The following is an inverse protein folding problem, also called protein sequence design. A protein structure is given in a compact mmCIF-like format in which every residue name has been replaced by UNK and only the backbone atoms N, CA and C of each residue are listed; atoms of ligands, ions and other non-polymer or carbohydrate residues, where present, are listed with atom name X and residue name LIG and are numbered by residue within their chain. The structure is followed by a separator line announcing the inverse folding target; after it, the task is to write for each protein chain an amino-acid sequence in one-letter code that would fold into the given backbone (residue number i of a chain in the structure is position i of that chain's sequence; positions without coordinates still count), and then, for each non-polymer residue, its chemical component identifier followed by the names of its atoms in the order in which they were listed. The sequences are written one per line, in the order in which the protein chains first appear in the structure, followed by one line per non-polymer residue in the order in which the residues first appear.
data_IF_170254238314
#
_entry.id   IF_170254238314
#
_cell.length_a   1.000
_cell.length_b   1.000
_cell.length_c   1.000
_cell.angle_alpha   90.00
_cell.angle_beta   90.00
_cell.angle_gamma   90.00
#
_symmetry.space_group_name_H-M   'P 1'
#
loop_
_entity.id
_entity.type
_entity.pdbx_description
1 polymer ?
#
# COMPACT_ATOMS: atom_id res chain seq x y z
N UNK A 1 -18.66 5.58 23.13
CA UNK A 1 -18.42 6.94 22.38
C UNK A 1 -17.09 7.55 23.01
N UNK A 2 -15.71 7.58 21.84
CA UNK A 2 -14.71 8.32 22.01
C UNK A 2 -15.15 9.55 21.91
N UNK A 3 -14.65 10.52 22.91
CA UNK A 3 -14.43 11.77 23.05
C UNK A 3 -13.23 12.19 22.27
N UNK A 4 -13.29 13.67 21.88
CA UNK A 4 -12.34 14.19 20.85
C UNK A 4 -11.19 14.55 21.83
N UNK A 5 -10.78 13.63 22.50
CA UNK A 5 -9.51 13.73 23.91
C UNK A 5 -8.40 13.02 23.78
N UNK A 6 -8.60 11.77 22.93
CA UNK A 6 -7.30 10.71 22.70
C UNK A 6 -5.92 11.22 21.58
N UNK A 7 -5.16 11.72 22.22
CA UNK A 7 -4.12 11.70 21.41
C UNK A 7 -4.02 11.12 19.80
N UNK A 8 -3.24 11.02 19.36
CA UNK A 8 -3.55 10.51 18.40
C UNK A 8 -2.63 9.00 18.10
N UNK A 9 -2.69 7.74 17.81
CA UNK A 9 -2.01 6.38 18.18
C UNK A 9 -0.55 6.69 17.04
N UNK A 10 -0.21 7.41 16.15
CA UNK A 10 0.93 7.58 15.38
C UNK A 10 1.11 9.19 15.65
N UNK A 11 2.45 9.32 14.81
CA UNK A 11 3.31 10.20 14.91
C UNK A 11 3.64 10.48 13.95
N UNK A 12 3.97 10.14 12.69
CA UNK A 12 4.36 10.02 11.41
C UNK A 12 3.41 9.07 10.57
N UNK A 13 2.70 9.92 9.43
CA UNK A 13 1.88 9.29 8.86
C UNK A 13 2.74 9.33 7.10
N UNK A 14 3.15 8.10 6.95
CA UNK A 14 3.49 8.19 4.97
C UNK A 14 2.53 7.95 4.02
N UNK A 15 2.63 8.49 3.51
CA UNK A 15 2.11 8.67 1.92
C UNK A 15 2.64 8.14 1.07
N UNK A 16 2.44 6.89 0.43
CA UNK A 16 3.83 6.26 -0.95
C UNK A 16 2.44 5.98 -2.36
N UNK A 17 2.95 6.87 -3.09
CA UNK A 17 2.19 6.65 -4.78
C UNK A 17 3.41 5.75 -5.49
N UNK A 18 3.15 4.05 -5.90
CA UNK A 18 4.24 3.40 -5.80
C UNK A 18 4.06 3.07 -7.33
N UNK A 19 5.39 3.12 -7.88
CA UNK A 19 5.75 2.90 -9.40
C UNK A 19 5.79 1.77 -9.19
N UNK A 20 5.76 0.77 -10.32
CA UNK A 20 6.17 -0.81 -10.97
C UNK A 20 6.84 -0.56 -12.29
N UNK A 21 6.94 0.92 -12.70
CA UNK A 21 7.77 1.00 -14.32
C UNK A 21 9.24 0.62 -13.64
N UNK A 22 9.79 0.17 -14.92
CA UNK A 22 11.30 0.52 -15.56
C UNK A 22 12.13 -0.82 -14.16
N UNK A 23 13.35 -0.84 -13.62
CA UNK A 23 13.98 -1.38 -12.98
C UNK A 23 13.64 -0.60 -11.53
N UNK A 24 14.34 -1.65 -10.85
CA UNK A 24 14.25 -1.03 -9.38
C UNK A 24 15.33 0.15 -8.95
N UNK A 25 15.99 0.26 -9.87
CA UNK A 25 17.29 1.53 -10.06
C UNK A 25 17.17 2.43 -10.82
N UNK A 26 16.14 2.41 -11.63
CA UNK A 26 15.77 3.90 -12.17
C UNK A 26 15.08 4.77 -11.19
N UNK A 27 15.08 6.07 -11.80
CA UNK A 27 14.71 7.18 -11.42
C UNK A 27 13.23 7.22 -11.81
N UNK A 28 12.55 6.95 -10.97
CA UNK A 28 10.50 6.49 -11.19
C UNK A 28 10.26 7.85 -11.01
N UNK A 29 9.48 8.82 -11.97
CA UNK A 29 8.70 10.17 -11.69
C UNK A 29 7.49 10.05 -11.31
N UNK A 30 6.78 8.67 -11.33
CA UNK A 30 5.36 8.68 -10.56
C UNK A 30 5.85 7.56 -9.15
N UNK A 31 7.21 7.44 -8.71
CA UNK A 31 7.03 7.07 -7.55
C UNK A 31 7.35 8.14 -6.23
N UNK A 32 6.09 8.78 -5.49
CA UNK A 32 6.32 9.57 -4.63
C UNK A 32 5.97 8.99 -3.30
N UNK A 33 6.34 10.16 -2.43
CA UNK A 33 6.79 10.18 -1.09
C UNK A 33 5.82 10.89 -0.42
N UNK A 34 4.77 11.25 0.50
CA UNK A 34 4.56 12.55 1.45
C UNK A 34 4.26 11.70 2.96
N UNK A 35 4.99 12.90 3.78
CA UNK A 35 5.21 12.98 4.89
C UNK A 35 4.52 13.38 5.56
N UNK A 36 4.04 13.14 6.56
CA UNK A 36 2.87 14.25 7.61
C UNK A 36 3.87 13.84 9.02
N UNK A 37 3.88 14.93 9.81
CA UNK A 37 4.57 14.86 11.29
C UNK A 37 3.36 15.85 12.53
N UNK A 38 2.86 14.80 12.98
CA UNK A 38 2.24 14.80 13.99
C UNK A 38 1.03 15.96 13.49
N UNK A 39 0.73 16.85 13.67
CA UNK A 39 -0.55 17.48 12.84
C UNK A 39 -0.11 18.38 11.79
N UNK A 40 1.32 19.03 11.38
CA UNK A 40 1.72 19.83 10.22
C UNK A 40 1.09 18.82 8.95
N UNK A 41 1.09 20.17 8.16
CA UNK A 41 0.55 19.44 6.29
C UNK A 41 1.73 18.64 6.08
N UNK A 42 0.92 17.45 5.29
CA UNK A 42 2.19 16.77 4.51
C UNK A 42 2.82 17.41 3.89
N UNK A 43 4.11 16.72 3.35
CA UNK A 43 5.46 17.11 2.69
C UNK A 43 5.66 16.28 2.05
N UNK A 44 6.43 16.24 0.68
CA UNK A 44 6.86 15.55 -0.59
C UNK A 44 8.34 15.44 -0.15
N UNK A 45 8.53 13.63 0.73
CA UNK A 45 10.02 13.73 1.29
C UNK A 45 10.50 13.06 -0.40
N UNK A 46 12.13 13.93 -0.55
CA UNK A 46 12.53 13.98 -1.69
C UNK A 46 13.93 12.80 -1.66
N UNK A 47 14.15 12.01 -2.70
CA UNK A 47 15.63 11.05 -2.37
C UNK A 47 16.32 11.86 -2.00
N UNK A 48 17.72 11.23 -1.33
CA UNK A 48 19.18 11.99 -0.79
C UNK A 48 19.37 12.57 -2.12
N UNK A 49 20.32 13.82 -2.27
CA UNK A 49 21.05 13.91 -2.88
C UNK A 49 21.63 13.52 -3.52
N UNK A 50 21.75 12.92 -5.31
CA UNK A 50 22.93 12.41 -5.94
C UNK A 50 22.06 12.35 -7.20
N UNK A 51 22.57 11.76 -8.22
CA UNK A 51 22.15 11.87 -9.78
C UNK A 51 21.15 11.36 -9.82
N UNK A 52 20.51 10.66 -9.27
CA UNK A 52 18.88 10.51 -9.28
C UNK A 52 17.43 11.25 -9.36
N UNK A 53 17.12 11.89 -9.90
CA UNK A 53 16.09 12.87 -9.53
C UNK A 53 14.76 12.72 -9.33
N UNK A 54 14.47 11.74 -8.68
CA UNK A 54 13.55 10.83 -8.10
C UNK A 54 13.89 9.40 -7.49
N UNK A 55 12.78 9.04 -6.59
CA UNK A 55 13.43 7.93 -5.70
C UNK A 55 13.31 6.66 -6.98
N UNK A 56 14.00 6.00 -6.18
CA UNK A 56 14.32 4.50 -7.05
C UNK A 56 13.53 3.34 -6.41
N UNK A 57 12.90 2.36 -6.73
CA UNK A 57 12.17 1.01 -5.51
C UNK A 57 13.13 0.75 -4.34
N UNK A 58 15.02 1.17 -5.58
CA UNK A 58 15.81 0.49 -4.09
C UNK A 58 15.77 1.34 -3.70
N UNK A 59 16.09 2.91 -3.39
CA UNK A 59 16.41 3.57 -2.19
C UNK A 59 15.32 3.86 -1.89
N UNK A 60 13.89 3.79 -1.70
CA UNK A 60 13.18 3.99 -1.01
C UNK A 60 12.93 2.85 0.24
N UNK A 61 12.71 1.68 -0.25
CA UNK A 61 13.08 0.27 0.41
C UNK A 61 13.83 0.85 1.55
N UNK A 62 15.50 1.18 0.92
CA UNK A 62 16.66 1.85 1.87
C UNK A 62 15.96 2.64 3.12
N UNK A 63 15.43 3.56 2.20
CA UNK A 63 15.18 4.58 3.52
C UNK A 63 13.89 4.50 4.04
N UNK A 64 12.77 3.44 3.87
CA UNK A 64 12.45 2.93 4.17
C UNK A 64 12.86 1.91 5.83
N UNK A 65 13.44 1.41 5.58
CA UNK A 65 14.17 0.44 6.41
C UNK A 65 15.21 1.66 7.66
N UNK A 66 15.44 2.54 7.02
CA UNK A 66 15.91 3.18 7.92
C UNK A 66 15.23 3.97 8.88
N UNK A 67 14.15 4.49 7.67
CA UNK A 67 13.26 5.55 8.66
C UNK A 67 12.47 4.80 9.79
N UNK A 68 11.87 3.57 9.38
CA UNK A 68 11.29 2.18 10.56
C UNK A 68 12.02 2.08 11.39
N UNK A 69 13.09 2.14 11.38
CA UNK A 69 13.89 1.19 13.07
C UNK A 69 14.33 2.86 14.11
N UNK A 70 14.10 4.15 13.21
CA UNK A 70 13.58 4.94 14.13
C UNK A 70 12.18 4.94 14.73
N UNK A 71 12.40 5.60 16.15
CA UNK A 71 11.22 5.97 17.05
C UNK A 71 10.98 7.12 16.07
N UNK A 72 9.48 8.09 16.07
CA UNK A 72 8.75 7.39 16.62
C UNK A 72 7.23 6.68 15.94
N UNK A 73 6.38 6.19 16.41
CA UNK A 73 5.23 5.11 16.13
C UNK A 73 4.70 6.02 14.38
N UNK A 74 5.02 4.85 13.45
CA UNK A 74 4.52 5.14 12.16
C UNK A 74 3.33 4.54 11.49
N UNK A 75 2.86 4.91 10.77
CA UNK A 75 1.84 4.41 9.81
C UNK A 75 2.17 4.93 8.61
N UNK A 76 2.37 3.49 7.42
CA UNK A 76 2.74 3.89 6.15
C UNK A 76 1.83 3.50 5.05
N UNK A 77 1.10 3.78 4.46
CA UNK A 77 0.09 3.61 3.20
C UNK A 77 1.12 3.84 1.64
N UNK A 78 0.63 2.51 1.19
CA UNK A 78 1.73 1.86 0.02
C UNK A 78 0.28 2.34 -1.10
N UNK A 79 0.26 2.26 -1.89
CA UNK A 79 -0.54 2.20 -3.11
C UNK A 79 0.19 0.87 -4.19
N UNK A 80 -0.29 -0.28 -3.85
CA UNK A 80 -0.18 -1.22 -3.99
C UNK A 80 -0.42 -2.41 -3.22
N UNK A 81 -0.99 -3.22 -3.73
CA UNK A 81 -1.24 -4.94 -3.69
C UNK A 81 -0.20 -5.41 -2.70
N UNK A 82 -0.50 -6.02 -1.34
CA UNK A 82 0.25 -6.84 -0.58
C UNK A 82 0.35 -8.35 -0.48
N UNK A 83 -0.64 -8.80 -1.29
CA UNK A 83 -0.75 -10.10 -1.88
C UNK A 83 -1.56 -10.24 -3.04
N UNK A 84 -1.83 -11.54 -3.36
CA UNK A 84 -2.69 -11.97 -4.42
C UNK A 84 -3.75 -12.79 -4.21
N UNK A 85 -4.50 -12.94 -5.37
CA UNK A 85 -5.71 -14.08 -5.10
C UNK A 85 -5.52 -15.46 -4.56
N UNK A 86 -6.54 -15.91 -3.89
CA UNK A 86 -6.89 -17.80 -3.28
C UNK A 86 -6.50 -18.26 -4.52
N UNK A 87 -6.99 -18.24 -5.92
CA UNK A 87 -7.00 -18.42 -7.10
C UNK A 87 -5.05 -19.23 -7.58
N UNK A 88 -4.61 -17.41 -7.33
CA UNK A 88 -3.12 -17.87 -7.43
C UNK A 88 -2.57 -18.62 -6.40
N UNK A 89 -2.83 -19.06 -5.59
CA UNK A 89 -2.02 -19.77 -4.36
C UNK A 89 -2.94 -21.44 -5.47
N UNK A 90 -3.97 -21.68 -5.19
CA UNK A 90 -4.32 -23.03 -5.60
C UNK A 90 -3.45 -23.22 -6.74
N UNK A 91 -3.88 -22.21 -8.20
CA UNK A 91 -2.77 -23.20 -9.33
C UNK A 91 -1.42 -23.13 -9.12
N UNK A 92 -0.53 -22.56 -8.19
CA UNK A 92 0.69 -22.58 -7.85
C UNK A 92 1.46 -23.32 -6.72
N UNK A 93 0.33 -24.02 -6.14
CA UNK A 93 0.05 -24.78 -4.96
C UNK A 93 0.70 -24.28 -3.54
N UNK A 94 0.77 -22.68 -3.75
CA UNK A 94 1.27 -21.95 -2.55
C UNK A 94 0.28 -22.16 -1.30
N UNK A 95 1.13 -22.83 0.05
CA UNK A 95 0.42 -22.36 1.09
C UNK A 95 -0.42 -21.40 1.49
N UNK A 96 -1.08 -21.31 1.69
CA UNK A 96 -1.84 -20.19 2.17
C UNK A 96 -1.08 -19.62 3.58
N UNK A 97 -0.43 -18.80 3.11
CA UNK A 97 -0.01 -17.93 4.41
C UNK A 97 1.09 -16.74 3.33
N UNK A 98 1.30 -15.79 3.98
CA UNK A 98 2.09 -14.76 3.39
C UNK A 98 3.69 -14.72 2.98
N UNK A 99 4.08 -15.53 3.72
CA UNK A 99 5.57 -15.92 4.23
C UNK A 99 5.90 -16.90 2.77
N UNK A 100 5.22 -17.89 2.49
CA UNK A 100 5.08 -18.93 1.33
C UNK A 100 4.64 -17.72 0.38
N UNK A 101 3.82 -17.25 0.46
CA UNK A 101 3.65 -16.34 -1.11
C UNK A 101 4.91 -15.28 -1.48
N UNK A 102 5.35 -14.81 -0.69
CA UNK A 102 6.54 -13.97 -0.74
C UNK A 102 8.08 -14.79 -1.46
N UNK A 103 7.95 -15.62 -0.06
CA UNK A 103 9.07 -16.41 -0.67
C UNK A 103 8.67 -17.04 -2.62
N UNK A 104 7.93 -17.66 -2.35
CA UNK A 104 7.47 -18.27 -4.20
C UNK A 104 7.26 -16.98 -5.22
N UNK A 105 6.59 -15.92 -4.64
CA UNK A 105 6.84 -14.88 -5.65
C UNK A 105 8.53 -13.99 -5.79
N UNK A 106 9.30 -13.97 -4.59
CA UNK A 106 10.83 -13.84 -5.39
C UNK A 106 11.34 -14.32 -6.23
N UNK A 107 11.21 -15.91 -5.92
CA UNK A 107 11.77 -16.81 -6.89
C UNK A 107 11.01 -16.74 -8.68
N UNK A 108 10.06 -16.05 -9.05
CA UNK A 108 9.36 -16.18 -9.88
C UNK A 108 9.43 -15.22 -10.60
N UNK A 109 8.91 -13.89 -9.53
CA UNK A 109 9.44 -12.14 -10.28
C UNK A 109 10.19 -11.34 -8.99
N UNK A 110 11.90 -11.80 -9.87
CA UNK A 110 12.77 -11.51 -9.15
C UNK A 110 12.85 -9.55 -9.46
N UNK A 111 12.27 -9.28 -9.31
CA UNK A 111 12.11 -7.43 -10.06
C UNK A 111 12.64 -6.39 -8.85
N UNK A 112 13.14 -6.91 -7.79
CA UNK A 112 14.38 -6.60 -6.54
C UNK A 112 15.61 -6.45 -7.07
N UNK A 113 15.94 -7.52 -8.05
CA UNK A 113 17.26 -7.47 -9.02
C UNK A 113 17.24 -6.16 -10.29
N UNK A 114 18.91 -5.53 -9.89
CA UNK A 114 18.80 -4.33 -10.96
C UNK A 114 18.64 -4.35 -12.24
N UNK A 115 18.45 -5.55 -13.07
CA UNK A 115 18.03 -5.32 -14.32
C UNK A 115 16.85 -5.86 -15.05
N UNK A 116 16.12 -6.57 -13.68
CA UNK A 116 15.07 -7.32 -13.64
C UNK A 116 13.70 -6.53 -13.50
N UNK A 117 12.47 -6.11 -14.48
CA UNK A 117 11.48 -5.59 -14.01
C UNK A 117 10.44 -6.03 -14.61
N UNK A 118 9.11 -5.55 -14.31
CA UNK A 118 7.91 -6.60 -14.25
C UNK A 118 7.65 -6.74 -15.86
N UNK A 119 7.85 -6.10 -16.56
CA UNK A 119 7.58 -6.49 -17.74
C UNK A 119 8.29 -7.55 -18.74
N UNK A 120 9.91 -7.17 -18.46
CA UNK A 120 10.98 -8.31 -18.57
C UNK A 120 10.04 -10.03 -18.09
N UNK A 121 9.28 -10.28 -16.79
CA UNK A 121 9.42 -11.17 -16.67
C UNK A 121 7.67 -11.53 -17.76
N UNK A 122 6.58 -10.43 -17.92
CA UNK A 122 5.69 -10.78 -18.36
C UNK A 122 6.13 -10.71 -20.19
N UNK A 123 6.30 -10.35 -20.68
CA UNK A 123 6.83 -10.08 -21.74
C UNK A 123 7.81 -11.92 -22.45
N UNK A 124 8.31 -12.53 -20.91
CA UNK A 124 9.04 -14.22 -21.26
C UNK A 124 10.55 -13.53 -21.98
N UNK A 125 11.36 -12.26 -21.34
CA UNK A 125 12.62 -11.65 -21.60
C UNK A 125 13.01 -12.49 -20.27
N UNK A 126 12.32 -12.66 -19.65
CA UNK A 126 13.12 -13.49 -17.76
C UNK A 126 12.25 -14.04 -17.04
N UNK A 127 12.88 -15.03 -16.81
CA UNK A 127 11.75 -16.18 -15.87
C UNK A 127 10.52 -17.12 -16.96
N UNK A 128 9.67 -17.98 -16.34
CA UNK A 128 8.74 -18.84 -17.01
C UNK A 128 7.48 -18.21 -16.80
N UNK A 129 7.18 -16.90 -17.60
CA UNK A 129 5.94 -16.47 -17.78
C UNK A 129 4.62 -16.86 -17.88
N UNK A 130 4.37 -18.46 -18.48
CA UNK A 130 3.99 -18.99 -18.44
C UNK A 130 2.83 -19.57 -17.49
N UNK A 131 3.89 -20.07 -16.84
CA UNK A 131 3.80 -20.65 -15.44
C UNK A 131 3.33 -20.21 -14.24
N UNK A 132 3.52 -18.55 -14.45
CA UNK A 132 3.67 -17.55 -12.99
C UNK A 132 2.66 -16.54 -13.07
N UNK A 133 2.01 -16.15 -14.29
CA UNK A 133 1.42 -15.07 -14.60
C UNK A 133 -0.92 -15.53 -14.10
N UNK A 134 -1.13 -14.46 -13.33
CA UNK A 134 -2.39 -14.49 -13.44
C UNK A 134 -3.55 -14.23 -14.41
N UNK A 135 -4.84 -14.18 -14.05
CA UNK A 135 -6.25 -13.77 -14.68
C UNK A 135 -6.12 -12.62 -14.65
N UNK A 136 -6.17 -11.68 -15.50
CA UNK A 136 -6.90 -10.11 -15.28
C UNK A 136 -8.40 -9.61 -14.76
N UNK A 137 -8.61 -11.04 -15.10
CA UNK A 137 -10.43 -11.01 -14.73
C UNK A 137 -10.55 -11.14 -12.92
N UNK A 138 -9.14 -11.97 -12.12
CA UNK A 138 -9.27 -12.38 -11.21
C UNK A 138 -9.45 -11.03 -10.08
N UNK A 139 -10.38 -10.88 -9.23
CA UNK A 139 -10.50 -9.94 -8.07
C UNK A 139 -10.49 -10.38 -6.79
N UNK A 140 -9.66 -9.91 -6.19
CA UNK A 140 -9.65 -10.19 -4.91
C UNK A 140 -10.80 -9.62 -3.49
N UNK A 141 -11.14 -10.15 -2.76
CA UNK A 141 -12.54 -9.90 -2.19
C UNK A 141 -12.70 -8.31 -1.89
N UNK A 142 -11.32 -7.59 -0.97
CA UNK A 142 -11.05 -6.15 -1.26
C UNK A 142 -11.40 -5.23 -2.38
N UNK A 143 -11.39 -5.93 -3.30
CA UNK A 143 -11.10 -5.04 -5.29
C UNK A 143 -12.68 -5.53 -5.13
N UNK A 144 -13.12 -6.60 -4.82
CA UNK A 144 -14.98 -6.68 -5.03
C UNK A 144 -15.75 -5.06 -4.48
N UNK A 145 -15.16 -4.81 -3.32
CA UNK A 145 -16.10 -4.02 -2.62
C UNK A 145 -15.89 -2.53 -3.36
N UNK A 146 -14.53 -2.47 -3.58
CA UNK A 146 -14.12 -0.93 -4.43
C UNK A 146 -14.58 -0.93 -6.01
N UNK A 147 -15.46 0.22 -5.92
CA UNK A 147 -15.93 0.70 -7.21
C UNK A 147 -14.84 0.97 -8.31
N UNK A 148 -14.34 0.36 -9.17
CA UNK A 148 -13.11 0.36 -10.26
C UNK A 148 -11.74 0.32 -9.70
N UNK A 149 -11.67 -0.47 -8.77
CA UNK A 149 -10.41 -1.73 -8.10
C UNK A 149 -10.59 -2.15 -9.13
N UNK A 150 -9.25 -2.68 -9.38
CA UNK A 150 -8.88 -4.03 -10.76
C UNK A 150 -7.78 -4.75 -9.87
N UNK A 151 -7.93 -5.80 -10.74
CA UNK A 151 -7.19 -7.10 -10.69
C UNK A 151 -5.62 -6.56 -10.96
N UNK A 152 -4.98 -6.72 -9.77
CA UNK A 152 -3.54 -6.81 -9.49
C UNK A 152 -3.09 -7.73 -10.90
N UNK A 153 -3.68 -8.38 -11.56
CA UNK A 153 -3.41 -8.92 -12.90
C UNK A 153 -3.71 -7.98 -14.01
N UNK A 154 -4.53 -6.87 -13.51
CA UNK A 154 -4.65 -6.23 -15.26
C UNK A 154 -3.96 -4.94 -15.58
N UNK A 155 -2.85 -5.44 -16.10
CA UNK A 155 -1.61 -4.42 -16.22
C UNK A 155 -2.29 -3.40 -17.07
N UNK A 156 -1.34 -2.49 -17.38
CA UNK A 156 -1.70 -1.31 -19.19
C UNK A 156 -2.91 -0.90 -18.86
N UNK A 157 -3.32 -0.64 -17.61
CA UNK A 157 -4.68 0.45 -18.15
C UNK A 157 -4.63 1.30 -16.93
N UNK A 158 -5.39 2.28 -17.23
CA UNK A 158 -5.69 3.58 -16.31
C UNK A 158 -5.98 2.97 -14.59
N UNK A 159 -5.22 3.24 -13.80
CA UNK A 159 -5.69 3.20 -12.61
C UNK A 159 -5.56 1.18 -12.14
N UNK A 160 -4.62 1.08 -13.30
CA UNK A 160 -3.87 -0.15 -12.18
C UNK A 160 -2.53 -0.20 -11.45
N UNK A 161 -2.73 -1.22 -10.57
CA UNK A 161 -1.56 -1.04 -9.62
C UNK A 161 -0.95 -2.85 -9.99
N UNK A 162 -1.38 -3.38 -10.86
CA UNK A 162 -0.98 -4.45 -11.42
C UNK A 162 0.96 -4.43 -11.30
N UNK A 163 1.55 -3.23 -11.82
CA UNK A 163 2.90 -3.36 -12.01
C UNK A 163 3.26 -2.89 -10.86
N UNK A 164 2.78 -2.02 -9.89
CA UNK A 164 3.38 -1.54 -8.50
C UNK A 164 3.31 -2.68 -7.69
N UNK A 165 2.10 -3.29 -7.71
CA UNK A 165 2.01 -4.75 -7.11
C UNK A 165 3.13 -5.80 -7.16
N UNK A 166 3.52 -6.31 -8.50
CA UNK A 166 4.21 -6.74 -8.95
C UNK A 166 5.91 -6.79 -8.44
N UNK A 167 5.79 -5.27 -8.06
CA UNK A 167 7.56 -4.66 -8.67
C UNK A 167 7.44 -4.29 -6.87
N UNK A 168 6.35 -4.53 -6.34
CA UNK A 168 6.22 -3.81 -4.46
C UNK A 168 6.61 -4.74 -3.60
N UNK A 169 5.78 -6.45 -4.41
CA UNK A 169 6.16 -7.35 -3.55
C UNK A 169 7.34 -7.85 -2.69
N UNK A 170 8.02 -8.12 -3.49
CA UNK A 170 9.56 -8.43 -3.14
C UNK A 170 10.56 -7.31 -2.27
N UNK A 171 9.99 -5.86 -2.16
CA UNK A 171 10.71 -4.88 -1.14
C UNK A 171 9.47 -5.20 0.17
N UNK A 172 8.64 -5.49 -0.02
CA UNK A 172 7.74 -6.10 1.56
C UNK A 172 8.37 -6.95 2.06
N UNK A 173 8.91 -7.97 1.34
CA UNK A 173 9.61 -9.20 2.00
C UNK A 173 11.18 -8.88 2.49
N UNK A 174 11.85 -7.92 1.63
CA UNK A 174 12.93 -7.22 2.65
C UNK A 174 12.73 -6.20 3.59
N UNK A 175 11.98 -5.27 3.37
CA UNK A 175 11.34 -4.24 4.71
C UNK A 175 10.96 -5.22 6.27
N UNK A 176 9.81 -6.56 5.29
CA UNK A 176 9.42 -6.92 6.86
C UNK A 176 10.61 -8.24 7.50
N UNK A 177 11.49 -8.66 6.77
CA UNK A 177 12.69 -9.23 7.23
C UNK A 177 13.85 -8.77 7.70
N UNK A 178 14.00 -7.02 7.51
CA UNK A 178 15.27 -5.75 8.17
C UNK A 178 15.40 -5.96 9.36
N UNK A 179 16.21 -6.45 9.77
CA UNK A 179 16.39 -6.60 11.30
C UNK A 179 16.44 -4.95 12.03
N UNK A 180 15.93 -4.79 12.89
CA UNK A 180 14.93 -3.79 13.88
C UNK A 180 13.91 -2.75 13.47
N UNK A 181 13.49 -3.20 12.20
CA UNK A 181 11.85 -3.20 11.60
C UNK A 181 10.89 -3.43 12.03
N UNK A 182 10.31 -2.94 13.45
CA UNK A 182 9.34 -3.84 14.23
C UNK A 182 7.88 -3.43 13.26
N UNK A 183 7.48 -3.27 12.30
CA UNK A 183 6.08 -3.07 11.60
C UNK A 183 5.06 -4.10 11.32
N UNK A 184 3.64 -4.06 11.71
CA UNK A 184 2.78 -4.92 11.28
C UNK A 184 2.17 -4.53 10.16
N UNK A 185 1.87 -5.15 9.12
CA UNK A 185 1.82 -5.38 7.61
C UNK A 185 0.20 -5.97 7.65
N UNK A 186 -0.77 -4.84 7.70
CA UNK A 186 -1.98 -5.06 7.61
C UNK A 186 -2.78 -5.03 6.71
N UNK A 187 -3.51 -6.03 6.23
CA UNK A 187 -4.38 -7.18 7.59
C UNK A 187 -3.58 -8.51 7.89
N UNK A 188 -2.29 -8.79 7.05
CA UNK A 188 -1.73 -9.88 6.89
C UNK A 188 -1.12 -10.79 8.07
N UNK A 189 -0.35 -9.51 8.78
CA UNK A 189 0.55 -10.25 10.40
C UNK A 189 -1.25 -10.02 11.44
N UNK A 190 -2.53 -9.52 10.72
CA UNK A 190 -3.38 -9.66 11.54
C UNK A 190 -4.30 -8.36 11.34
N UNK A 191 -5.82 -8.40 12.19
CA UNK A 191 -6.55 -7.35 11.59
C UNK A 191 -6.14 -6.63 12.57
N UNK A 192 -5.99 -6.36 13.72
CA UNK A 192 -6.36 -5.63 15.27
C UNK A 192 -4.80 -5.09 14.87
N UNK A 193 -3.97 -3.71 14.29
CA UNK A 193 -2.64 -3.49 14.51
C UNK A 193 -1.83 -3.45 16.31
N UNK A 194 -0.60 -3.84 16.66
CA UNK A 194 -0.44 -3.78 17.68
C UNK A 194 -0.12 -2.01 18.04
N UNK A 195 -0.67 -2.18 19.74
CA UNK A 195 -0.44 -0.54 20.19
C UNK A 195 0.81 -0.12 20.27
N UNK A 196 1.95 -1.04 19.34
CA UNK A 196 3.13 -0.58 19.81
C UNK A 196 3.82 -0.91 18.51
N UNK A 197 4.90 -0.20 17.91
CA UNK A 197 5.34 -0.75 16.59
C UNK A 197 4.49 0.00 15.21
N UNK A 198 5.20 0.13 14.54
CA UNK A 198 4.59 1.32 12.86
C UNK A 198 3.72 -0.07 12.25
N UNK A 199 2.85 0.70 11.78
CA UNK A 199 2.20 -0.54 11.05
C UNK A 199 1.54 -0.05 9.30
N UNK A 200 2.29 -0.96 8.43
CA UNK A 200 2.06 -1.04 7.03
C UNK A 200 1.37 -1.50 6.16
N UNK A 201 0.35 -0.46 5.42
CA UNK A 201 -1.22 -1.13 5.00
C UNK A 201 -1.26 -0.76 3.12
N UNK A 202 -2.07 -2.07 2.73
CA UNK A 202 -2.14 -1.90 1.72
C UNK A 202 -3.27 -0.39 1.23
N UNK A 203 -3.01 0.55 0.59
CA UNK A 203 -4.32 1.63 0.54
C UNK A 203 -4.56 1.76 -0.87
N UNK A 204 -5.78 2.54 -1.28
CA UNK A 204 -6.03 3.07 -2.66
C UNK A 204 -6.47 4.31 -2.53
N UNK A 205 -5.67 5.60 -2.81
CA UNK A 205 -5.77 6.80 -2.78
C UNK A 205 -7.22 7.78 -3.41
N UNK A 206 -7.96 6.71 -4.80
CA UNK A 206 -9.04 7.13 -5.14
C UNK A 206 -10.47 7.17 -4.20
N UNK A 207 -10.19 6.27 -2.72
CA UNK A 207 -11.08 6.44 -1.75
C UNK A 207 -10.92 7.77 -1.54
N UNK A 208 -10.07 8.47 -0.66
CA UNK A 208 -9.98 9.38 0.00
C UNK A 208 -9.87 11.05 -0.89
N UNK A 209 -9.17 10.64 -2.47
CA UNK A 209 -8.81 11.95 -3.33
C UNK A 209 -9.61 12.99 -3.08
N UNK A 210 -11.04 12.92 -3.46
CA UNK A 210 -12.26 13.73 -3.64
C UNK A 210 -12.30 14.45 -1.93
N UNK A 211 -11.58 14.23 -1.15
CA UNK A 211 -11.70 15.09 -0.41
C UNK A 211 -10.85 16.10 0.22
N UNK A 212 -9.33 16.26 -0.73
CA UNK A 212 -8.44 17.56 -0.75
C UNK A 212 -8.36 18.00 -1.77
N UNK A 213 -8.55 19.31 -2.05
CA UNK A 213 -8.43 20.26 -3.03
C UNK A 213 -7.32 19.78 -3.64
N UNK A 214 -6.87 19.94 -4.98
CA UNK A 214 -5.35 19.67 -5.73
C UNK A 214 -4.90 21.16 -6.01
N UNK A 215 -3.60 21.30 -5.39
CA UNK A 215 -2.67 22.88 -5.28
C UNK A 215 -1.98 22.51 -6.57
N UNK A 216 -2.05 24.02 -6.76
CA UNK A 216 -1.39 24.36 -8.15
C UNK A 216 -0.31 23.76 -8.33
N UNK A 217 0.39 23.02 -9.19
CA UNK A 217 1.81 22.27 -9.81
C UNK A 217 1.75 21.29 -8.70
N UNK A 218 0.99 20.97 -8.52
CA UNK A 218 1.11 18.99 -7.95
C UNK A 218 0.36 18.51 -9.32
N UNK A 219 1.56 17.35 -9.43
CA UNK A 219 0.93 16.02 -10.55
C UNK A 219 0.16 15.34 -9.70
N UNK A 220 -0.90 13.84 -10.81
CA UNK A 220 -1.31 13.72 -9.95
C UNK A 220 -0.95 12.74 -9.25
N UNK A 221 0.36 12.05 -9.48
CA UNK A 221 1.01 10.63 -8.23
C UNK A 221 1.49 11.28 -7.26
N UNK A 222 1.44 12.86 -7.18
CA UNK A 222 2.27 13.34 -6.09
C UNK A 222 0.70 13.81 -5.20
N UNK A 223 -0.51 13.64 -5.83
CA UNK A 223 -1.59 14.04 -5.24
C UNK A 223 -2.14 12.78 -4.45
N UNK A 224 -1.66 11.69 -5.10
CA UNK A 224 -2.27 10.68 -4.54
C UNK A 224 -1.25 10.32 -2.97
N UNK A 225 0.01 10.47 -3.28
CA UNK A 225 0.86 10.28 -2.29
C UNK A 225 0.42 11.69 -1.13
N UNK A 226 0.25 12.57 -1.36
CA UNK A 226 -0.53 13.27 0.03
C UNK A 226 -1.72 12.95 0.41
N UNK A 227 -2.80 12.80 -0.85
CA UNK A 227 -4.45 12.24 -0.28
C UNK A 227 -3.79 11.05 1.01
N UNK A 228 -3.12 9.82 0.60
CA UNK A 228 -3.08 8.67 1.73
C UNK A 228 -2.08 9.42 2.78
N UNK A 229 -1.31 10.60 2.64
CA UNK A 229 -0.52 11.36 4.41
C UNK A 229 -1.05 11.73 4.96
N UNK A 230 -2.17 12.58 3.98
CA UNK A 230 -3.30 13.76 4.62
C UNK A 230 -4.06 12.73 5.45
N UNK A 231 -4.53 11.89 4.87
CA UNK A 231 -6.09 11.06 5.43
C UNK A 231 -5.92 10.22 5.83
N UNK A 232 -4.28 9.72 6.55
CA UNK A 232 -4.02 8.72 7.51
C UNK A 232 -3.43 9.56 8.71
N UNK A 233 -3.25 10.80 8.63
CA UNK A 233 -3.22 11.71 9.44
C UNK A 233 -4.72 12.68 10.43
N UNK A 234 -5.33 12.38 9.60
CA UNK A 234 -6.79 13.07 9.92
C UNK A 234 -7.50 12.21 10.49
N UNK A 235 -7.54 10.98 9.77
CA UNK A 235 -8.26 10.02 10.50
C UNK A 235 -7.91 8.75 11.58
N UNK A 236 -6.11 8.93 12.12
CA UNK A 236 -5.97 8.98 13.43
C UNK A 236 -6.06 9.83 14.41
N UNK A 237 -6.00 11.24 14.11
CA UNK A 237 -6.33 11.89 15.24
C UNK A 237 -8.24 11.95 15.43
N UNK A 238 -9.37 11.63 14.29
CA UNK A 238 -10.46 11.67 14.54
C UNK A 238 -11.01 10.47 15.07
N UNK A 239 -10.01 9.15 15.27
CA UNK A 239 -10.68 7.85 15.04
C UNK A 239 -10.89 7.15 14.17
N UNK A 240 -11.39 7.96 13.01
CA UNK A 240 -11.60 7.22 11.83
C UNK A 240 -10.76 6.26 10.99
N UNK A 241 -9.25 6.03 11.78
CA UNK A 241 -8.30 5.58 11.47
C UNK A 241 -8.43 4.14 11.70
N UNK A 242 -9.30 3.54 13.43
CA UNK A 242 -9.25 2.57 14.03
C UNK A 242 -10.59 1.93 13.32
N UNK A 243 -11.50 2.78 12.97
CA UNK A 243 -12.45 2.12 12.19
C UNK A 243 -11.98 1.84 10.68
N UNK A 244 -11.21 1.98 10.12
CA UNK A 244 -10.53 1.85 8.37
C UNK A 244 -10.06 0.15 8.98
N UNK A 245 -8.76 0.27 10.25
CA UNK A 245 -8.61 -1.34 10.43
C UNK A 245 -9.71 -2.37 10.44
N UNK A 246 -11.05 -1.65 11.36
CA UNK A 246 -12.06 -2.59 11.66
C UNK A 246 -13.41 -2.78 10.71
N UNK A 247 -13.34 -3.00 9.07
CA UNK A 247 -13.74 -3.44 8.16
C UNK A 247 -15.01 -4.36 8.50
N UNK A 248 -16.18 -3.97 8.39
CA UNK A 248 -17.40 -4.93 8.19
C UNK A 248 -17.03 -5.71 7.20
N UNK A 249 -16.63 -6.92 8.25
CA UNK A 249 -16.69 -8.51 7.43
C UNK A 249 -16.93 -9.31 8.51
N UNK A 250 -17.18 -10.64 7.71
CA UNK A 250 -17.74 -11.88 8.37
C UNK A 250 -16.23 -12.87 8.40
N UNK A 251 -16.46 -14.05 9.30
CA UNK A 251 -15.00 -14.52 10.05
C UNK A 251 -14.50 -15.36 8.33
N UNK A 252 -15.53 -15.22 7.97
CA UNK A 252 -14.82 -16.52 6.43
C UNK A 252 -13.89 -14.89 5.83
N UNK A 253 -14.52 -13.76 5.59
CA UNK A 253 -13.63 -12.80 5.29
C UNK A 253 -12.76 -12.31 5.20
N UNK A 254 -12.51 -12.66 6.36
CA UNK A 254 -11.03 -11.74 7.56
C UNK A 254 -10.25 -12.90 7.31
N UNK A 255 -10.46 -14.46 6.90
CA UNK A 255 -10.17 -15.57 6.31
C UNK A 255 -9.44 -15.64 6.03
N UNK A 256 -10.28 -14.94 4.39
CA UNK A 256 -9.73 -14.62 3.19
C UNK A 256 -8.61 -13.26 3.07
N UNK A 257 -8.95 -12.69 3.81
CA UNK A 257 -8.08 -11.23 3.78
C UNK A 257 -7.34 -11.47 4.69
N UNK A 258 -7.14 -12.27 5.42
CA UNK A 258 -5.31 -13.13 5.74
C UNK A 258 -4.33 -13.63 4.98
N UNK A 259 -5.22 -13.81 3.67
CA UNK A 259 -4.10 -14.27 2.82
C UNK A 259 -4.38 -13.63 1.89
N UNK A 260 -5.26 -12.60 1.05
CA UNK A 260 -5.46 -11.89 -0.05
C UNK A 260 -4.67 -10.83 0.13
N UNK A 261 -5.41 -10.22 1.58
CA UNK A 261 -4.50 -8.92 2.08
C UNK A 261 -5.83 -8.13 1.81
N UNK A 262 -5.76 -6.93 2.06
CA UNK A 262 -7.48 -6.01 2.34
C UNK A 262 -6.64 -4.53 1.85
N UNK A 263 -7.62 -3.61 1.04
CA UNK A 263 -7.20 -2.17 1.34
C UNK A 263 -7.96 -1.42 2.47
N UNK A 264 -6.94 -0.54 2.93
CA UNK A 264 -7.50 0.07 4.12
C UNK A 264 -8.61 1.07 3.85
N UNK A 265 -9.86 1.20 4.69
CA UNK A 265 -11.27 2.22 4.78
C UNK A 265 -12.06 1.18 3.61
N UNK A 266 -11.90 0.15 3.14
CA UNK A 266 -12.83 -0.61 2.39
C UNK A 266 -13.69 -1.69 3.47
N UNK A 267 -15.30 -1.10 2.96
CA UNK A 267 -16.00 -1.74 4.37
C UNK A 267 -16.05 -1.38 5.42
N UNK A 268 -15.23 -0.26 5.86
CA UNK A 268 -15.42 0.64 6.94
C UNK A 268 -17.03 1.39 7.16
N UNK A 269 -17.42 1.41 8.04
CA UNK A 269 -18.82 2.00 8.84
C UNK A 269 -18.32 3.62 8.85
N UNK A 270 -17.80 4.34 7.75
CA UNK A 270 -18.49 5.79 7.90
C UNK A 270 -19.58 6.30 7.36
N UNK A 271 -20.38 6.26 8.34
CA UNK A 271 -21.66 7.31 8.10
C UNK A 271 -21.20 8.44 7.57
N UNK A 272 -21.41 8.65 6.60
CA UNK A 272 -21.53 10.19 5.95
C UNK A 272 -21.74 11.02 6.29
N UNK A 273 -21.10 12.10 7.26
CA UNK A 273 -21.53 12.79 7.95
C UNK A 273 -22.58 13.73 7.09
N UNK A 274 -24.07 13.45 7.36
CA UNK A 274 -24.82 13.81 6.54
C UNK A 274 -24.90 15.15 7.64
N UNK A 275 -24.26 16.55 6.75
CA UNK A 275 -24.76 18.13 7.14
C UNK A 275 -25.88 18.32 7.18
N UNK A 276 -27.19 17.90 8.09
CA UNK A 276 -28.29 18.83 8.25
C UNK A 276 -28.21 20.11 8.35
N UNK A 277 -28.61 20.27 6.88
CA UNK A 277 -29.16 21.57 6.35
C UNK A 277 -30.30 21.97 6.91
N UNK A 278 -30.54 22.48 8.03
CA UNK A 278 -31.47 23.12 8.70
C UNK A 278 -32.37 24.16 7.53
N UNK A 279 -33.22 24.09 7.03
CA UNK A 279 -34.23 24.99 6.17
C UNK A 279 -35.23 25.75 7.37
N UNK A 280 -34.02 26.80 7.26
CA UNK A 280 -35.16 28.07 7.77
C UNK A 280 -36.26 28.63 6.97
#
# INVERSE_FOLDING_TARGET
MRTDQQPPDYARYLGIDYSGAETPTSSLSRLRVYLALGREEPREVKPPPGPKRYWTRRGLAEYLIAFLRESPRTVVGMDHGFSLLLAYFDDHKIKYDWDSLLGYFLAHWPTHEDSVWVDHIRFGLSGQKEQRTGDSKWRRLCELRVKGAKSVFHFDCQGSVAKSTHAGLPWLKLLRSSKGVNAHFWPLDGWEPPPVGHTVTEVYPSLWRGRYSVQEGRTADQQDAYTVAKWLQEADGSGELQNAFAPDTSLKERMVGRIEGWILGVGSNTRPNTALWTIG
#
